data_IF_354133387884
#
_entry.id   IF_354133387884
#
_cell.length_a   1.000
_cell.length_b   1.000
_cell.length_c   1.000
_cell.angle_alpha   90.00
_cell.angle_beta   90.00
_cell.angle_gamma   90.00
#
_symmetry.space_group_name_H-M   'P 1'
#
loop_
_entity.id
_entity.type
_entity.pdbx_description
1 polymer ?
#
# COMPACT_ATOMS: atom_id res chain seq x y z
N UNK A 1 -32.89 1.42 10.30
CA UNK A 1 -31.55 0.35 9.59
C UNK A 1 -31.20 1.87 8.44
N UNK A 2 -31.16 3.40 8.54
CA UNK A 2 -31.39 3.98 7.57
C UNK A 2 -30.19 5.04 7.34
N UNK A 3 -29.24 5.26 8.22
CA UNK A 3 -27.76 5.46 7.78
C UNK A 3 -26.85 4.98 7.56
N UNK A 4 -26.92 3.47 7.63
CA UNK A 4 -26.11 2.18 7.37
C UNK A 4 -26.71 1.74 6.29
N UNK A 5 -28.01 1.70 5.80
CA UNK A 5 -28.26 1.58 4.49
C UNK A 5 -27.72 3.03 3.75
N UNK A 6 -27.81 3.86 4.17
CA UNK A 6 -27.56 5.35 3.16
C UNK A 6 -25.95 5.19 3.12
N UNK A 7 -25.30 4.75 3.81
CA UNK A 7 -23.83 4.42 3.74
C UNK A 7 -23.45 3.21 2.82
N UNK A 8 -24.14 2.03 2.81
CA UNK A 8 -23.74 1.23 1.69
C UNK A 8 -24.46 1.50 0.19
N UNK A 9 -25.19 2.23 0.04
CA UNK A 9 -25.63 3.09 -1.26
C UNK A 9 -24.57 3.93 -1.73
N UNK A 10 -24.31 4.76 -0.57
CA UNK A 10 -23.38 5.79 -1.33
C UNK A 10 -22.16 5.17 -1.56
N UNK A 11 -21.41 3.93 -0.71
CA UNK A 11 -20.35 3.27 -1.35
C UNK A 11 -20.58 2.35 -2.26
N UNK A 12 -22.01 1.89 -2.91
CA UNK A 12 -22.50 0.88 -3.94
C UNK A 12 -22.53 2.07 -5.18
N UNK A 13 -23.16 2.72 -4.92
CA UNK A 13 -23.11 3.32 -6.34
C UNK A 13 -21.99 4.32 -6.91
N UNK A 14 -21.47 3.92 -7.90
CA UNK A 14 -20.69 4.37 -8.24
C UNK A 14 -20.20 3.37 -9.77
N UNK A 15 -20.48 3.08 -10.80
CA UNK A 15 -19.15 2.21 -11.80
C UNK A 15 -18.52 2.99 -12.78
N UNK A 16 -17.74 3.15 -12.22
CA UNK A 16 -16.39 3.70 -13.09
C UNK A 16 -15.17 3.58 -12.14
N UNK A 17 -14.38 3.48 -13.09
CA UNK A 17 -12.58 3.59 -12.76
C UNK A 17 -12.33 4.73 -11.66
N UNK A 18 -13.64 5.46 -11.20
CA UNK A 18 -12.51 7.24 -10.72
C UNK A 18 -12.96 7.03 -9.16
N UNK A 19 -12.25 7.95 -8.79
CA UNK A 19 -11.25 7.87 -7.53
C UNK A 19 -12.00 8.00 -6.27
N UNK A 20 -12.75 7.27 -5.68
CA UNK A 20 -14.01 7.18 -4.67
C UNK A 20 -12.66 7.38 -3.38
N UNK A 21 -13.12 8.18 -2.43
CA UNK A 21 -12.82 8.92 -1.18
C UNK A 21 -13.82 8.92 0.10
N UNK A 22 -13.90 8.73 1.09
CA UNK A 22 -14.23 9.21 1.88
C UNK A 22 -14.09 9.81 2.97
N UNK A 23 -14.27 11.36 3.38
CA UNK A 23 -14.17 12.40 4.15
C UNK A 23 -14.74 12.53 5.21
N UNK A 24 -14.35 11.93 6.45
CA UNK A 24 -15.01 12.35 7.54
C UNK A 24 -14.35 14.17 8.38
N UNK A 25 -15.74 14.66 8.30
CA UNK A 25 -15.70 16.06 8.59
C UNK A 25 -15.68 16.04 10.05
N UNK A 26 -14.86 17.74 10.79
CA UNK A 26 -15.52 18.18 11.74
C UNK A 26 -16.78 19.23 11.83
N UNK A 27 -17.28 18.46 12.94
CA UNK A 27 -19.13 19.38 12.87
C UNK A 27 -19.09 20.72 12.38
N UNK A 28 -20.13 21.35 11.94
CA UNK A 28 -20.17 22.49 11.23
C UNK A 28 -19.33 22.97 10.20
N UNK A 29 -18.62 22.03 9.71
CA UNK A 29 -17.90 22.19 7.88
C UNK A 29 -18.64 22.51 7.09
N UNK A 30 -19.62 21.69 7.26
CA UNK A 30 -20.63 20.91 6.26
C UNK A 30 -22.10 22.02 6.71
N UNK A 31 -22.84 22.93 5.48
CA UNK A 31 -24.07 23.70 5.86
C UNK A 31 -24.69 23.41 6.34
N UNK A 32 -25.57 23.67 7.73
CA UNK A 32 -26.76 23.67 8.51
C UNK A 32 -27.81 22.89 7.49
N UNK A 33 -27.90 21.93 7.75
CA UNK A 33 -29.81 21.04 7.07
C UNK A 33 -29.18 20.07 5.63
N UNK A 34 -26.98 19.87 5.38
CA UNK A 34 -26.48 18.96 4.67
C UNK A 34 -27.18 17.91 4.38
N UNK A 35 -27.46 17.04 3.84
CA UNK A 35 -27.66 15.70 4.36
C UNK A 35 -26.56 15.00 4.79
N UNK A 36 -26.93 13.38 4.87
CA UNK A 36 -25.70 12.64 5.91
C UNK A 36 -24.46 12.38 5.33
N UNK A 37 -24.79 12.07 4.05
CA UNK A 37 -23.56 11.59 3.37
C UNK A 37 -23.85 13.36 1.96
N UNK A 38 -22.78 13.99 1.43
CA UNK A 38 -22.49 14.97 0.58
C UNK A 38 -21.33 14.43 -0.19
N UNK A 39 -21.93 14.71 -2.11
CA UNK A 39 -21.18 14.10 -2.08
C UNK A 39 -20.26 14.98 -3.51
N UNK A 40 -19.37 15.59 -3.27
CA UNK A 40 -18.45 16.18 -4.38
C UNK A 40 -18.09 15.32 -6.06
N UNK A 41 -18.40 14.96 -6.94
CA UNK A 41 -17.86 14.90 -7.68
C UNK A 41 -16.50 15.95 -8.97
N UNK A 42 -15.44 15.46 -9.06
CA UNK A 42 -14.62 16.44 -9.65
C UNK A 42 -13.61 15.35 -10.81
N UNK A 43 -12.61 15.85 -11.31
CA UNK A 43 -11.47 15.33 -12.00
C UNK A 43 -11.12 14.49 -11.26
N UNK A 44 -10.27 14.58 -10.09
CA UNK A 44 -10.12 13.36 -9.22
C UNK A 44 -10.97 12.47 -8.85
N UNK A 45 -12.21 12.41 -9.14
CA UNK A 45 -12.82 11.23 -8.61
C UNK A 45 -14.55 12.06 -7.91
N UNK A 46 -15.22 10.78 -7.49
CA UNK A 46 -15.99 10.75 -5.98
C UNK A 46 -15.59 11.38 -4.93
N UNK A 47 -15.81 12.78 -4.02
CA UNK A 47 -15.81 12.44 -2.83
C UNK A 47 -16.90 12.33 -2.20
N UNK A 48 -17.07 11.63 -1.40
CA UNK A 48 -17.94 11.35 -0.46
C UNK A 48 -17.69 11.66 0.85
N UNK A 49 -18.79 12.54 1.47
CA UNK A 49 -18.15 13.79 2.92
C UNK A 49 -19.43 13.05 4.02
N UNK A 50 -19.01 12.81 5.32
CA UNK A 50 -19.83 12.76 6.08
C UNK A 50 -19.32 13.57 7.17
N UNK A 51 -20.19 14.19 8.58
CA UNK A 51 -19.90 14.54 9.39
C UNK A 51 -19.18 13.61 10.57
N UNK A 52 -18.39 14.07 11.39
CA UNK A 52 -18.03 13.07 12.96
C UNK A 52 -19.72 12.98 13.61
N UNK A 53 -20.85 14.02 13.74
CA UNK A 53 -22.32 13.13 13.83
C UNK A 53 -22.51 12.39 12.98
N UNK A 54 -22.47 12.75 11.84
CA UNK A 54 -23.24 11.33 10.96
C UNK A 54 -22.31 10.03 11.65
N UNK A 55 -21.26 10.17 11.52
CA UNK A 55 -20.14 9.39 11.47
C UNK A 55 -20.18 8.41 12.98
N UNK A 56 -20.77 9.23 14.56
CA UNK A 56 -21.10 8.54 15.59
C UNK A 56 -22.58 7.98 15.10
N UNK A 57 -23.87 8.36 14.40
CA UNK A 57 -25.02 7.65 14.54
C UNK A 57 -24.98 6.78 13.94
N UNK A 58 -24.38 6.35 12.74
CA UNK A 58 -23.91 5.08 11.71
C UNK A 58 -23.45 4.36 13.07
N UNK A 59 -22.34 4.39 13.95
CA UNK A 59 -22.39 3.44 14.65
C UNK A 59 -23.14 2.78 16.14
N UNK A 60 -24.09 4.13 16.24
CA UNK A 60 -24.88 3.81 17.43
C UNK A 60 -26.19 3.18 16.98
N UNK A 61 -26.30 3.39 15.58
CA UNK A 61 -27.67 2.78 14.54
C UNK A 61 -27.35 1.22 14.60
N UNK A 62 -25.95 0.72 14.22
CA UNK A 62 -25.63 -0.35 14.12
C UNK A 62 -25.33 -1.48 15.00
N UNK A 63 -24.84 -0.40 16.60
CA UNK A 63 -24.50 -1.48 17.55
C UNK A 63 -25.68 -1.83 17.70
N UNK A 64 -26.87 -0.99 18.16
CA UNK A 64 -28.19 -1.01 18.35
C UNK A 64 -28.92 -2.36 17.71
N UNK A 65 -28.80 -2.24 16.45
CA UNK A 65 -29.31 -3.28 15.83
C UNK A 65 -28.76 -4.70 16.18
N UNK A 66 -27.01 -4.93 16.36
CA UNK A 66 -26.72 -6.46 16.56
C UNK A 66 -27.15 -6.06 18.36
N UNK A 67 -26.92 -5.52 18.92
CA UNK A 67 -28.14 -5.83 20.33
C UNK A 67 -29.14 -6.81 20.57
N UNK A 68 -29.98 -6.08 19.64
CA UNK A 68 -31.33 -6.12 19.66
C UNK A 68 -31.48 -7.97 19.29
N UNK A 69 -30.56 -7.65 17.66
CA UNK A 69 -30.63 -9.26 17.38
C UNK A 69 -30.22 -10.11 18.06
N UNK A 70 -29.61 -10.21 19.43
CA UNK A 70 -29.35 -11.10 20.23
C UNK A 70 -30.24 -11.86 20.91
N UNK A 71 -31.42 -11.21 21.28
CA UNK A 71 -32.59 -11.45 22.22
C UNK A 71 -33.68 -11.88 21.62
N UNK A 72 -33.62 -12.74 20.70
CA UNK A 72 -34.45 -13.70 20.21
C UNK A 72 -35.63 -13.44 19.12
N UNK A 73 -34.89 -11.98 18.53
CA UNK A 73 -35.28 -11.89 16.94
C UNK A 73 -34.65 -12.83 15.91
N UNK A 74 -35.72 -13.21 14.56
CA UNK A 74 -35.39 -13.81 13.51
C UNK A 74 -34.88 -12.65 12.83
N UNK A 75 -33.06 -12.76 12.98
CA UNK A 75 -32.44 -11.23 12.03
C UNK A 75 -32.45 -11.13 10.95
N UNK A 76 -33.08 -10.20 10.59
CA UNK A 76 -33.13 -9.79 8.67
C UNK A 76 -31.53 -10.06 8.76
N UNK A 77 -31.15 -10.89 7.62
CA UNK A 77 -29.75 -10.86 7.70
C UNK A 77 -28.66 -9.86 6.77
N UNK A 78 -29.74 -9.16 6.29
CA UNK A 78 -29.48 -7.55 5.36
C UNK A 78 -29.23 -6.52 5.85
N UNK A 79 -29.83 -6.48 7.23
CA UNK A 79 -30.11 -5.69 8.18
C UNK A 79 -28.70 -5.90 9.11
N UNK A 80 -28.64 -7.12 9.30
CA UNK A 80 -26.86 -7.10 9.88
C UNK A 80 -25.94 -7.38 9.45
N UNK A 81 -26.00 -7.75 8.29
CA UNK A 81 -24.73 -7.47 7.05
C UNK A 81 -24.31 -5.73 6.98
N UNK A 82 -25.53 -4.86 6.71
CA UNK A 82 -25.07 -3.64 6.82
C UNK A 82 -24.63 -2.65 8.30
N UNK A 83 -25.24 -3.08 8.96
CA UNK A 83 -24.99 -2.88 10.49
C UNK A 83 -23.42 -3.35 10.43
N UNK A 84 -23.03 -4.46 10.34
CA UNK A 84 -21.51 -5.20 10.26
C UNK A 84 -20.63 -4.11 9.43
N UNK A 85 -20.97 -3.46 8.06
CA UNK A 85 -20.44 -2.69 7.64
C UNK A 85 -20.21 -1.18 8.60
N UNK A 86 -21.21 -0.39 8.72
CA UNK A 86 -21.26 0.46 9.56
C UNK A 86 -20.01 0.18 10.65
N UNK A 87 -20.11 -0.80 11.40
CA UNK A 87 -19.64 -0.91 12.89
C UNK A 87 -17.63 -1.31 12.00
N UNK A 88 -17.50 -1.59 11.03
CA UNK A 88 -16.47 -1.20 10.11
C UNK A 88 -15.88 -0.34 9.79
N UNK A 89 -16.52 0.29 9.18
CA UNK A 89 -16.26 2.66 9.37
C UNK A 89 -15.80 2.57 10.60
N UNK A 90 -16.02 2.54 11.89
CA UNK A 90 -15.84 2.60 13.23
C UNK A 90 -14.61 2.11 14.41
N UNK A 91 -14.95 0.60 14.12
CA UNK A 91 -14.12 -0.12 14.29
C UNK A 91 -13.87 -1.29 14.33
N UNK A 92 -12.90 -1.03 12.59
CA UNK A 92 -12.70 -1.89 11.43
C UNK A 92 -11.44 -3.47 12.01
N UNK A 93 -11.37 -3.11 13.69
CA UNK A 93 -10.42 -4.51 14.37
C UNK A 93 -11.32 -4.92 15.21
N UNK A 94 -12.16 -4.91 15.36
CA UNK A 94 -13.37 -5.70 15.84
C UNK A 94 -13.61 -6.94 15.28
N UNK A 95 -12.68 -7.86 15.98
CA UNK A 95 -12.91 -9.31 15.40
C UNK A 95 -14.21 -9.96 15.50
N UNK A 96 -15.25 -9.67 16.31
CA UNK A 96 -16.68 -9.83 16.42
C UNK A 96 -16.99 -10.02 14.82
N UNK A 97 -16.88 -8.68 14.81
CA UNK A 97 -17.96 -7.86 13.44
C UNK A 97 -17.41 -7.91 12.09
N UNK A 98 -15.68 -8.61 12.01
CA UNK A 98 -15.54 -8.68 11.04
C UNK A 98 -15.55 -10.30 10.61
N UNK A 99 -15.65 -11.28 11.58
CA UNK A 99 -16.06 -12.35 11.67
C UNK A 99 -17.56 -12.30 11.09
N UNK A 100 -18.82 -11.76 11.69
CA UNK A 100 -19.66 -11.84 11.49
C UNK A 100 -20.18 -11.32 10.18
N UNK A 101 -19.23 -10.30 9.55
CA UNK A 101 -19.28 -9.64 8.14
C UNK A 101 -19.19 -10.62 7.28
N UNK A 102 -17.76 -11.21 7.38
CA UNK A 102 -17.19 -12.24 6.54
C UNK A 102 -18.33 -13.32 6.12
N UNK A 103 -19.02 -13.91 6.98
CA UNK A 103 -19.26 -15.00 7.50
C UNK A 103 -21.32 -14.64 6.13
N UNK A 104 -21.68 -13.53 6.45
CA UNK A 104 -23.00 -12.97 5.93
C UNK A 104 -22.80 -12.68 4.46
N UNK A 105 -21.41 -12.03 4.37
CA UNK A 105 -21.22 -11.81 2.70
C UNK A 105 -20.83 -13.54 1.84
N UNK A 106 -20.24 -14.25 2.42
CA UNK A 106 -19.98 -15.54 1.47
C UNK A 106 -21.19 -16.41 2.06
N UNK A 107 -22.22 -16.22 3.06
CA UNK A 107 -23.32 -16.97 2.57
C UNK A 107 -24.53 -15.67 1.50
N UNK A 108 -24.02 -14.72 1.49
CA UNK A 108 -24.85 -13.90 0.64
C UNK A 108 -24.33 -14.35 -1.35
N UNK A 109 -23.42 -14.50 -0.65
CA UNK A 109 -22.13 -14.47 -2.36
C UNK A 109 -22.86 -16.24 -2.89
N UNK A 110 -22.16 -17.23 -2.07
CA UNK A 110 -22.75 -18.73 -2.52
C UNK A 110 -24.26 -18.76 -2.56
N UNK A 111 -24.65 -19.40 -3.49
CA UNK A 111 -26.16 -19.44 -3.87
C UNK A 111 -26.17 -21.07 -2.75
N UNK A 112 -28.12 -21.19 -2.32
CA UNK A 112 -28.75 -21.71 -1.39
C UNK A 112 -28.41 -23.38 -2.25
N UNK A 113 -28.20 -23.62 -3.49
CA UNK A 113 -27.81 -25.03 -3.25
C UNK A 113 -26.33 -25.33 -3.69
N UNK A 114 -25.71 -25.84 -2.40
CA UNK A 114 -24.79 -26.57 -2.49
C UNK A 114 -23.38 -25.63 -2.47
N UNK A 115 -22.26 -26.16 -1.90
CA UNK A 115 -20.81 -25.81 -1.51
C UNK A 115 -19.96 -25.31 -3.08
N UNK A 116 -20.62 -24.89 -4.01
CA UNK A 116 -19.90 -24.72 -5.35
C UNK A 116 -19.88 -23.08 -5.34
N UNK A 117 -19.52 -22.46 -6.07
CA UNK A 117 -19.99 -20.55 -6.29
C UNK A 117 -20.05 -21.14 -7.74
N UNK A 118 -20.97 -20.52 -7.73
CA UNK A 118 -22.28 -20.14 -8.43
C UNK A 118 -22.12 -18.72 -8.67
N UNK A 119 -21.55 -17.94 -9.80
CA UNK A 119 -21.61 -16.68 -10.49
C UNK A 119 -23.07 -16.82 -10.90
N UNK A 120 -23.71 -15.37 -9.98
CA UNK A 120 -25.20 -14.92 -10.93
C UNK A 120 -25.01 -13.76 -10.92
N UNK A 121 -25.67 -13.02 -11.80
CA UNK A 121 -25.46 -11.71 -11.68
C UNK A 121 -25.66 -10.85 -10.26
N UNK A 122 -26.49 -11.37 -9.40
CA UNK A 122 -27.20 -11.00 -8.08
C UNK A 122 -25.67 -10.92 -7.01
N UNK A 123 -25.08 -12.04 -7.25
CA UNK A 123 -23.94 -12.27 -6.39
C UNK A 123 -22.59 -11.62 -6.63
N UNK A 124 -22.88 -11.26 -8.73
CA UNK A 124 -21.73 -10.11 -8.83
C UNK A 124 -21.86 -9.03 -8.60
N UNK A 125 -23.15 -8.75 -8.35
CA UNK A 125 -23.63 -6.97 -8.00
C UNK A 125 -23.12 -7.18 -6.68
N UNK A 126 -23.37 -8.03 -5.80
CA UNK A 126 -23.09 -7.47 -4.16
C UNK A 126 -21.91 -7.49 -4.07
N UNK A 127 -20.78 -8.52 -5.07
CA UNK A 127 -19.51 -8.25 -4.78
C UNK A 127 -18.69 -7.08 -4.93
N UNK A 128 -19.53 -6.74 -6.22
CA UNK A 128 -18.94 -5.46 -6.45
C UNK A 128 -19.62 -4.26 -6.11
N UNK A 129 -20.66 -3.90 -4.88
CA UNK A 129 -20.54 -3.47 -3.78
C UNK A 129 -20.05 -3.41 -2.73
N UNK A 130 -19.64 -4.59 -2.39
CA UNK A 130 -18.63 -4.84 -1.08
C UNK A 130 -17.09 -4.55 -1.35
N UNK A 131 -16.41 -4.77 -2.72
CA UNK A 131 -15.19 -4.36 -3.27
C UNK A 131 -15.22 -3.04 -3.07
N UNK A 132 -16.32 -1.84 -3.70
CA UNK A 132 -16.47 -0.89 -3.61
C UNK A 132 -16.26 0.12 -2.13
N UNK A 133 -17.18 -0.75 -1.20
CA UNK A 133 -17.17 -0.26 -0.13
C UNK A 133 -16.20 -0.48 0.82
N UNK A 134 -15.72 -1.53 0.88
CA UNK A 134 -13.94 -1.58 1.29
C UNK A 134 -12.89 -1.09 1.27
N UNK A 135 -13.08 -0.91 -0.73
CA UNK A 135 -12.32 0.22 -0.94
C UNK A 135 -12.44 1.76 -0.90
N UNK A 136 -13.55 1.99 -0.50
CA UNK A 136 -13.67 3.52 -0.18
C UNK A 136 -13.62 3.59 1.81
N UNK A 137 -13.54 2.72 2.20
CA UNK A 137 -13.05 2.97 3.88
C UNK A 137 -11.43 2.62 3.96
N UNK A 138 -10.72 2.28 2.32
CA UNK A 138 -9.84 2.00 2.48
C UNK A 138 -9.00 3.57 1.82
N UNK A 139 -9.76 3.94 1.17
CA UNK A 139 -9.00 5.54 1.36
C UNK A 139 -9.81 6.50 1.66
N UNK A 140 -10.44 6.31 3.17
CA UNK A 140 -11.25 7.09 4.31
C UNK A 140 -10.18 8.17 4.42
N UNK A 141 -10.47 9.18 4.82
CA UNK A 141 -9.35 10.62 6.04
C UNK A 141 -9.30 9.88 7.26
N UNK A 142 -9.83 8.92 7.80
CA UNK A 142 -9.42 8.25 9.14
C UNK A 142 -8.65 7.36 9.25
N UNK A 143 -7.86 7.94 9.44
CA UNK A 143 -6.21 7.35 9.89
C UNK A 143 -6.62 5.75 10.45
N UNK A 144 -7.73 5.25 11.17
CA UNK A 144 -7.93 4.21 11.93
C UNK A 144 -8.44 3.24 10.95
N UNK A 145 -9.15 3.60 9.99
CA UNK A 145 -9.64 2.61 8.71
C UNK A 145 -8.72 2.64 8.10
N UNK A 146 -7.97 3.51 7.22
CA UNK A 146 -7.20 3.37 5.82
C UNK A 146 -6.17 2.32 6.76
N UNK A 147 -5.82 2.66 7.61
CA UNK A 147 -4.43 1.97 8.20
C UNK A 147 -4.82 0.83 9.15
N UNK A 148 -6.16 0.56 8.58
CA UNK A 148 -6.49 -1.20 9.40
C UNK A 148 -6.14 -1.77 8.74
N UNK A 149 -5.41 -3.07 9.49
CA UNK A 149 -4.50 -4.11 9.02
C UNK A 149 -5.80 -5.47 8.92
N UNK A 150 -6.85 -5.28 9.13
CA UNK A 150 -8.00 -6.54 9.11
C UNK A 150 -8.64 -6.08 8.00
N UNK A 151 -9.24 -4.55 7.57
CA UNK A 151 -9.58 -4.00 6.40
C UNK A 151 -8.93 -4.58 4.77
N UNK A 152 -7.30 -4.20 5.33
CA UNK A 152 -6.71 -4.55 4.07
C UNK A 152 -6.31 -5.96 3.69
N UNK A 153 -6.61 -6.88 4.82
CA UNK A 153 -6.77 -8.19 5.40
C UNK A 153 -7.82 -8.61 4.16
N UNK A 154 -9.17 -8.35 4.39
CA UNK A 154 -10.53 -8.26 4.02
C UNK A 154 -10.06 -7.59 2.37
N UNK A 155 -9.62 -7.05 2.04
CA UNK A 155 -9.57 -6.56 0.82
C UNK A 155 -8.24 -7.63 -0.19
N UNK A 156 -7.73 -8.18 0.67
CA UNK A 156 -6.78 -9.20 0.08
C UNK A 156 -7.46 -10.60 -0.15
N UNK A 157 -8.62 -10.69 0.87
CA UNK A 157 -9.72 -11.45 0.63
C UNK A 157 -10.63 -11.78 -0.83
N UNK A 158 -11.37 -10.28 -0.80
CA UNK A 158 -12.02 -10.39 -2.06
C UNK A 158 -11.45 -9.95 -3.55
N UNK A 159 -9.27 -9.41 -3.19
CA UNK A 159 -9.10 -9.74 -4.20
C UNK A 159 -8.41 -11.00 -4.90
N UNK A 160 -8.42 -12.31 -3.99
CA UNK A 160 -8.44 -13.43 -4.10
C UNK A 160 -10.19 -13.95 -4.73
N UNK A 161 -11.04 -13.50 -4.20
CA UNK A 161 -12.36 -13.94 -4.56
C UNK A 161 -12.36 -13.31 -6.43
N UNK A 162 -12.09 -11.85 -6.21
CA UNK A 162 -12.05 -11.49 -7.74
C UNK A 162 -11.47 -12.22 -9.19
N UNK A 163 -10.54 -12.42 -8.60
CA UNK A 163 -9.31 -13.64 -9.17
C UNK A 163 -9.80 -14.87 -9.88
N UNK A 164 -10.58 -15.59 -9.03
CA UNK A 164 -11.04 -16.86 -8.47
C UNK A 164 -12.55 -16.86 -9.20
N UNK A 165 -12.90 -15.86 -8.61
CA UNK A 165 -14.70 -16.34 -9.07
C UNK A 165 -15.63 -15.29 -9.71
N UNK A 166 -15.15 -14.12 -9.39
CA UNK A 166 -15.35 -12.83 -10.23
C UNK A 166 -14.32 -12.10 -10.84
N UNK A 167 -13.89 -13.18 -12.38
CA UNK A 167 -12.57 -12.38 -12.88
C UNK A 167 -12.94 -11.19 -14.09
N UNK A 168 -13.96 -11.47 -14.18
CA UNK A 168 -14.75 -10.07 -14.84
C UNK A 168 -14.76 -8.80 -14.11
N UNK A 169 -15.08 -8.37 -12.95
CA UNK A 169 -15.04 -7.04 -12.35
C UNK A 169 -13.48 -6.63 -11.99
N UNK A 170 -13.89 -5.73 -12.46
CA UNK A 170 -12.99 -4.20 -12.61
C UNK A 170 -12.64 -4.22 -11.38
N UNK A 171 -10.75 -3.97 -11.12
CA UNK A 171 -10.38 -3.36 -9.43
C UNK A 171 -9.50 -2.01 -10.24
N UNK A 172 -9.63 -0.79 -10.02
CA UNK A 172 -8.27 0.33 -10.38
C UNK A 172 -7.44 0.23 -8.88
N UNK A 173 -6.46 -0.56 -8.87
CA UNK A 173 -5.67 -0.97 -8.06
C UNK A 173 -4.66 -0.06 -7.43
N UNK A 174 -4.19 0.65 -8.96
CA UNK A 174 -3.21 1.97 -8.75
C UNK A 174 -3.90 2.82 -8.01
N UNK A 175 -5.26 3.18 -8.37
CA UNK A 175 -6.11 4.01 -7.76
C UNK A 175 -6.28 4.44 -6.07
N UNK A 176 -6.84 2.90 -5.70
CA UNK A 176 -6.75 2.68 -4.56
C UNK A 176 -5.69 3.28 -3.74
N UNK A 177 -4.25 2.34 -3.97
CA UNK A 177 -3.18 2.35 -3.40
C UNK A 177 -2.50 3.96 -3.17
N UNK A 178 -2.93 4.41 -4.92
CA UNK A 178 -2.02 6.32 -4.46
C UNK A 178 -3.39 6.90 -3.53
N UNK A 179 -4.47 6.53 -3.82
CA UNK A 179 -5.53 7.56 -3.02
C UNK A 179 -5.33 7.23 -1.38
N UNK A 180 -4.84 6.30 -0.85
CA UNK A 180 -4.55 5.77 0.46
C UNK A 180 -3.39 6.22 0.84
N UNK A 181 -2.46 6.46 -0.19
CA UNK A 181 -1.36 6.50 0.72
C UNK A 181 -1.17 8.30 0.37
N UNK A 182 -1.73 9.05 -0.05
CA UNK A 182 -1.92 10.19 -0.01
C UNK A 182 -2.57 10.81 0.91
N UNK A 183 -3.90 10.19 1.67
CA UNK A 183 -4.30 10.44 2.56
C UNK A 183 -3.67 10.63 3.81
N UNK A 184 -2.48 9.56 3.98
CA UNK A 184 -1.80 8.95 5.27
C UNK A 184 0.07 8.29 4.33
N UNK A 185 0.83 9.22 4.54
CA UNK A 185 1.87 8.92 4.75
C UNK A 185 2.44 7.83 5.06
N UNK A 186 2.99 6.84 4.78
CA UNK A 186 3.82 5.82 5.39
C UNK A 186 3.16 4.99 5.65
N UNK A 187 1.63 4.82 5.11
CA UNK A 187 0.74 3.69 4.98
C UNK A 187 1.35 2.01 5.10
N UNK A 188 1.80 1.80 5.88
CA UNK A 188 2.63 -0.21 5.85
C UNK A 188 1.59 -0.74 5.23
N UNK A 189 0.43 -0.98 5.75
CA UNK A 189 -0.69 -1.71 5.50
C UNK A 189 -0.92 -1.54 3.96
N UNK A 190 -1.48 -0.48 3.34
CA UNK A 190 -1.34 -0.14 1.81
C UNK A 190 -0.33 -0.75 1.38
N UNK A 191 1.12 -0.02 1.30
CA UNK A 191 2.24 -0.68 0.77
C UNK A 191 2.87 -2.23 0.83
N UNK A 192 2.32 -3.10 1.81
CA UNK A 192 2.22 -4.17 1.85
C UNK A 192 1.06 -5.01 1.11
N UNK A 193 0.31 -4.39 0.96
CA UNK A 193 -0.75 -5.12 0.35
C UNK A 193 -0.32 -4.90 -1.52
N UNK A 194 0.04 -3.88 -1.41
CA UNK A 194 0.50 -3.72 -2.99
C UNK A 194 1.40 -4.63 -3.48
N UNK A 195 2.54 -4.38 -3.00
CA UNK A 195 3.65 -5.16 -3.16
C UNK A 195 3.09 -6.80 -3.79
N UNK A 196 2.20 -7.06 -2.74
CA UNK A 196 1.57 -8.53 -2.85
C UNK A 196 0.79 -8.55 -4.17
N UNK A 197 -0.43 -7.80 -4.19
CA UNK A 197 -0.73 -7.88 -5.89
C UNK A 197 0.21 -7.21 -6.37
N UNK A 198 0.56 -6.87 -6.91
CA UNK A 198 2.67 -6.72 -8.22
C UNK A 198 3.09 -7.91 -7.91
N UNK A 199 3.09 -8.79 -7.19
CA UNK A 199 3.68 -10.26 -7.47
C UNK A 199 2.63 -11.29 -7.67
N UNK A 200 1.44 -11.26 -8.05
CA UNK A 200 0.24 -11.85 -8.15
C UNK A 200 -0.05 -11.57 -9.40
N UNK A 201 0.27 -10.09 -9.92
CA UNK A 201 -0.44 -9.72 -11.14
C UNK A 201 0.53 -10.00 -12.25
N UNK A 202 0.23 -9.97 -13.61
CA UNK A 202 0.59 -9.89 -14.94
C UNK A 202 1.13 -8.70 -15.50
N UNK A 203 2.04 -8.46 -16.13
CA UNK A 203 3.54 -7.67 -17.05
C UNK A 203 2.54 -6.38 -16.85
N UNK A 204 1.30 -6.46 -17.68
CA UNK A 204 0.72 -4.66 -18.24
C UNK A 204 0.09 -3.81 -16.98
N UNK A 205 -0.64 -5.15 -16.01
CA UNK A 205 -0.69 -4.47 -14.65
C UNK A 205 0.05 -4.36 -13.81
N UNK A 206 1.77 -5.14 -13.92
CA UNK A 206 2.93 -4.61 -13.12
C UNK A 206 3.97 -3.58 -13.40
N UNK A 207 3.39 -3.19 -14.88
CA UNK A 207 4.14 -1.88 -15.79
C UNK A 207 3.60 -0.40 -14.94
N UNK A 208 2.00 -0.70 -15.30
CA UNK A 208 1.28 0.05 -14.72
C UNK A 208 1.12 0.62 -12.68
N UNK A 209 1.49 -0.20 -11.88
CA UNK A 209 1.65 -0.09 -10.57
C UNK A 209 3.11 0.41 -10.48
N UNK A 210 4.22 0.03 -11.19
CA UNK A 210 5.56 0.25 -11.10
C UNK A 210 5.72 1.68 -11.22
N UNK A 211 5.04 1.93 -12.54
CA UNK A 211 5.04 3.56 -13.33
C UNK A 211 4.56 4.40 -11.85
N UNK A 212 3.18 4.05 -11.04
CA UNK A 212 2.51 4.38 -10.15
C UNK A 212 3.08 4.76 -9.01
N UNK A 213 3.91 3.47 -8.40
CA UNK A 213 5.01 3.86 -7.07
C UNK A 213 6.01 4.54 -7.31
N UNK A 214 6.67 4.58 -8.92
CA UNK A 214 7.76 5.38 -9.24
C UNK A 214 7.55 6.94 -8.58
N UNK A 215 6.22 7.58 -9.42
CA UNK A 215 6.10 9.04 -9.80
C UNK A 215 5.61 9.06 -8.03
N UNK A 216 5.13 8.07 -7.31
CA UNK A 216 4.34 8.59 -5.80
C UNK A 216 5.62 9.04 -4.91
N UNK A 217 6.77 8.06 -5.15
CA UNK A 217 8.05 8.12 -4.32
C UNK A 217 8.44 9.02 -4.43
N UNK A 218 8.56 9.53 -5.89
CA UNK A 218 9.34 10.79 -5.83
C UNK A 218 8.57 12.24 -5.63
N UNK A 219 7.11 12.40 -5.84
CA UNK A 219 6.59 13.63 -4.98
C UNK A 219 6.70 13.06 -3.17
N UNK A 220 6.67 12.03 -2.74
CA UNK A 220 6.59 12.07 -1.79
C UNK A 220 7.94 11.33 -1.12
N UNK A 221 9.08 12.07 -1.13
CA UNK A 221 10.31 11.78 -0.58
C UNK A 221 10.64 11.09 1.26
N UNK A 222 9.60 11.70 2.18
CA UNK A 222 9.92 10.86 2.92
C UNK A 222 8.99 9.94 3.47
N UNK A 223 7.96 9.15 2.35
CA UNK A 223 7.57 8.43 2.64
C UNK A 223 8.43 7.17 2.48
N UNK A 224 8.62 6.25 3.50
CA UNK A 224 9.58 5.07 4.19
C UNK A 224 8.71 3.84 3.27
N UNK A 225 7.79 4.00 3.40
CA UNK A 225 7.18 2.78 3.00
C UNK A 225 6.82 2.73 1.47
N UNK A 226 6.76 4.00 0.75
CA UNK A 226 6.75 3.38 -0.78
C UNK A 226 7.99 3.37 -1.33
N UNK A 227 9.07 3.63 -0.85
CA UNK A 227 10.80 3.56 -1.39
C UNK A 227 10.41 2.43 -0.67
N UNK A 228 10.73 2.30 0.28
CA UNK A 228 10.55 0.35 0.42
C UNK A 228 9.91 -0.81 -0.70
N UNK A 229 8.29 -0.44 -0.84
CA UNK A 229 8.28 -0.82 -1.97
C UNK A 229 8.31 -0.42 -3.43
N UNK A 230 8.89 0.58 -4.11
CA UNK A 230 9.52 0.78 -5.06
C UNK A 230 10.95 -0.55 -5.30
N UNK A 231 11.71 -0.18 -4.01
CA UNK A 231 12.63 -1.65 -4.17
C UNK A 231 12.20 -3.02 -4.01
N UNK A 232 11.15 -3.40 -3.65
CA UNK A 232 10.80 -4.86 -3.59
C UNK A 232 10.58 -4.56 -4.87
N UNK A 233 9.57 -3.88 -5.95
CA UNK A 233 9.20 -3.68 -7.38
C UNK A 233 10.74 -4.16 -7.98
N UNK A 234 11.58 -2.92 -7.92
CA UNK A 234 12.94 -2.74 -8.68
C UNK A 234 13.52 -4.14 -8.74
N UNK A 235 13.78 -4.82 -7.47
CA UNK A 235 14.46 -6.31 -7.93
C UNK A 235 14.09 -7.49 -7.80
N UNK A 236 12.61 -7.36 -7.95
CA UNK A 236 11.69 -8.39 -8.18
C UNK A 236 12.22 -9.78 -7.95
N UNK A 237 12.45 -9.93 -6.59
CA UNK A 237 13.52 -10.97 -5.35
C UNK A 237 12.06 -12.27 -5.12
N UNK A 238 13.15 -13.60 -6.13
CA UNK A 238 11.89 -14.89 -5.88
C UNK A 238 11.33 -15.24 -4.63
N UNK A 239 11.97 -14.80 -3.54
CA UNK A 239 11.78 -15.05 -2.33
C UNK A 239 10.75 -14.37 -1.43
N UNK A 240 10.58 -12.99 -1.91
CA UNK A 240 9.04 -12.09 -1.34
C UNK A 240 8.08 -12.54 -2.20
N UNK A 241 8.16 -12.78 -3.96
CA UNK A 241 7.15 -13.36 -4.50
C UNK A 241 6.41 -14.60 -4.28
N UNK A 242 7.04 -15.36 -3.31
CA UNK A 242 7.31 -16.96 -3.05
C UNK A 242 6.15 -16.40 -1.20
N UNK A 243 6.29 -15.78 -0.74
CA UNK A 243 6.01 -15.29 0.35
C UNK A 243 4.26 -14.87 -0.32
N UNK A 244 4.29 -13.67 -1.50
CA UNK A 244 2.92 -13.48 -1.70
C UNK A 244 2.19 -14.09 -2.13
N UNK A 245 2.41 -15.39 -2.93
CA UNK A 245 1.99 -16.92 -3.89
C UNK A 245 1.68 -17.96 -2.51
N UNK A 246 2.07 -17.89 -1.72
CA UNK A 246 2.13 -18.81 -0.34
C UNK A 246 0.53 -17.91 0.57
N UNK A 247 0.72 -17.08 0.96
CA UNK A 247 -0.49 -16.17 1.24
C UNK A 247 -1.65 -16.21 0.40
N UNK A 248 -1.67 -15.89 -0.98
CA UNK A 248 -2.83 -16.29 -1.92
C UNK A 248 -3.85 -17.47 -1.88
N UNK A 249 -2.25 -18.35 -2.17
CA UNK A 249 -2.86 -19.73 -1.82
C UNK A 249 -3.63 -20.18 -0.81
N UNK A 250 -2.96 -19.92 0.67
CA UNK A 250 -3.23 -19.74 2.13
C UNK A 250 -4.92 -19.29 2.10
N UNK A 251 -5.49 -18.09 1.38
CA UNK A 251 -6.35 -17.19 1.31
C UNK A 251 -7.53 -18.39 -0.04
N UNK A 252 -7.02 -18.77 -0.60
CA UNK A 252 -7.88 -19.50 -1.80
C UNK A 252 -8.40 -21.35 -1.29
N UNK A 253 -7.02 -21.76 -0.39
CA UNK A 253 -7.87 -22.63 0.70
C UNK A 253 -8.81 -22.57 1.74
N UNK A 254 -9.13 -21.21 1.63
CA UNK A 254 -9.47 -20.54 2.94
C UNK A 254 -11.48 -20.87 2.66
N UNK A 255 -11.44 -20.66 0.90
CA UNK A 255 -12.51 -19.99 0.32
C UNK A 255 -13.14 -21.48 -0.02
N UNK A 256 -11.96 -22.73 0.08
CA UNK A 256 -12.21 -24.25 -1.16
C UNK A 256 -11.96 -23.91 -2.79
N UNK A 257 -11.59 -23.07 -3.23
CA UNK A 257 -11.41 -22.95 -4.35
C UNK A 257 -9.85 -24.20 -4.93
N UNK A 258 -10.31 -24.77 -5.57
CA UNK A 258 -9.63 -25.77 -6.32
C UNK A 258 -8.28 -25.33 -7.14
N UNK A 259 -7.21 -25.99 -7.40
CA UNK A 259 -5.88 -25.18 -7.82
C UNK A 259 -6.26 -25.33 -9.91
N UNK A 260 -6.86 -24.35 -10.01
CA UNK A 260 -6.73 -23.81 -11.67
C UNK A 260 -5.09 -23.26 -11.21
N UNK A 261 -5.04 -22.50 -10.91
CA UNK A 261 -4.17 -21.59 -10.86
C UNK A 261 -2.38 -21.37 -10.85
N UNK A 262 -2.08 -23.12 -9.88
CA UNK A 262 -0.44 -23.41 -10.35
C UNK A 262 -0.02 -23.12 -11.41
N UNK A 263 -0.50 -23.59 -12.54
CA UNK A 263 -0.19 -23.95 -13.79
C UNK A 263 0.14 -22.86 -14.74
N UNK A 264 -0.46 -21.90 -14.86
CA UNK A 264 -0.18 -20.83 -15.44
C UNK A 264 0.39 -19.50 -15.26
N UNK A 265 1.04 -19.29 -13.73
CA UNK A 265 1.87 -18.48 -13.31
C UNK A 265 2.94 -19.04 -13.72
N UNK A 266 3.37 -20.56 -13.22
CA UNK A 266 4.73 -20.97 -13.03
C UNK A 266 5.17 -20.83 -14.43
N UNK A 267 4.35 -21.00 -15.97
CA UNK A 267 4.92 -21.13 -17.18
C UNK A 267 5.03 -19.82 -17.90
N UNK A 268 4.30 -18.85 -17.21
CA UNK A 268 4.03 -17.51 -18.29
C UNK A 268 5.63 -16.61 -17.59
N UNK A 269 5.74 -16.99 -15.85
CA UNK A 269 7.09 -16.24 -15.29
C UNK A 269 8.49 -16.84 -15.98
N UNK A 270 8.91 -16.88 -17.09
CA UNK A 270 10.14 -16.97 -17.32
C UNK A 270 10.22 -15.44 -16.62
N UNK A 271 10.87 -15.69 -15.45
CA UNK A 271 11.67 -14.89 -14.82
C UNK A 271 13.09 -14.19 -15.47
N UNK A 272 12.69 -13.64 -16.64
CA UNK A 272 13.77 -13.32 -17.80
C UNK A 272 14.62 -12.52 -17.63
N UNK A 273 15.76 -13.16 -17.63
CA UNK A 273 17.15 -12.28 -17.27
C UNK A 273 17.66 -11.37 -15.89
N UNK A 274 18.77 -11.73 -15.69
CA UNK A 274 19.55 -11.57 -14.09
C UNK A 274 18.77 -10.17 -13.95
N UNK A 275 18.45 -9.64 -12.39
CA UNK A 275 18.33 -8.61 -12.10
C UNK A 275 19.48 -7.28 -12.43
N UNK A 276 20.48 -7.41 -12.86
CA UNK A 276 21.69 -6.52 -13.03
C UNK A 276 21.94 -5.28 -13.67
N UNK A 277 20.71 -5.66 -15.58
CA UNK A 277 20.93 -5.15 -16.21
C UNK A 277 19.83 -3.52 -15.63
N UNK A 278 18.93 -3.87 -15.23
CA UNK A 278 17.69 -3.04 -15.11
C UNK A 278 17.68 -2.56 -13.53
N UNK A 279 18.61 -2.88 -12.13
CA UNK A 279 18.92 -2.55 -11.20
C UNK A 279 19.72 -1.26 -11.60
N UNK A 280 20.86 -1.71 -12.34
CA UNK A 280 21.69 -0.59 -12.35
C UNK A 280 21.30 0.77 -13.17
N UNK A 281 20.46 0.34 -13.98
CA UNK A 281 19.73 2.25 -14.53
C UNK A 281 18.90 2.68 -13.83
N UNK A 282 18.01 2.10 -12.88
CA UNK A 282 17.29 2.44 -11.92
C UNK A 282 18.19 3.14 -10.73
N UNK A 283 18.85 2.69 -9.98
CA UNK A 283 20.04 3.22 -9.27
C UNK A 283 20.64 4.34 -9.87
N UNK A 284 20.71 4.44 -10.56
CA UNK A 284 21.27 5.73 -11.43
C UNK A 284 20.39 6.85 -11.40
N UNK A 285 18.91 6.52 -11.83
CA UNK A 285 17.94 7.80 -12.36
C UNK A 285 17.62 7.90 -10.53
N UNK A 286 18.24 7.08 -9.40
CA UNK A 286 17.57 7.61 -8.46
C UNK A 286 18.33 8.38 -7.44
N UNK A 287 20.01 8.30 -8.00
CA UNK A 287 20.76 9.17 -7.61
C UNK A 287 20.75 10.30 -8.26
N UNK A 288 20.32 10.41 -9.88
CA UNK A 288 20.17 11.66 -10.64
C UNK A 288 18.84 12.08 -9.88
N UNK A 289 17.93 11.87 -9.43
CA UNK A 289 16.50 12.38 -8.75
C UNK A 289 16.67 12.80 -7.02
N UNK A 290 18.06 12.38 -6.22
CA UNK A 290 18.68 12.84 -4.81
C UNK A 290 19.78 14.01 -5.46
N UNK A 291 20.85 13.69 -6.30
CA UNK A 291 21.24 14.93 -6.64
C UNK A 291 20.65 16.01 -7.41
N UNK A 292 19.75 16.18 -8.30
CA UNK A 292 18.59 17.19 -8.82
C UNK A 292 17.80 17.93 -7.99
N UNK A 293 17.18 17.00 -7.33
CA UNK A 293 16.48 17.13 -6.15
C UNK A 293 16.60 17.86 -5.03
N UNK A 294 18.06 17.43 -4.75
CA UNK A 294 18.87 18.16 -3.11
C UNK A 294 17.93 17.07 -2.20
N UNK A 295 17.73 15.85 -2.55
CA UNK A 295 16.90 15.62 -1.35
C UNK A 295 17.66 15.07 -0.01
N UNK A 296 16.97 15.75 1.11
CA UNK A 296 17.32 15.79 2.28
C UNK A 296 16.45 14.64 3.24
N UNK A 297 15.48 13.90 3.13
CA UNK A 297 15.21 12.60 3.89
C UNK A 297 15.87 10.94 2.97
N UNK A 298 15.83 10.37 4.13
CA UNK A 298 16.62 8.86 4.07
C UNK A 298 15.81 8.15 3.20
N UNK A 299 14.45 8.09 2.90
CA UNK A 299 14.23 6.67 2.29
C UNK A 299 14.75 6.83 0.87
N UNK A 300 15.01 7.83 -0.23
CA UNK A 300 15.49 7.57 -1.31
C UNK A 300 16.92 6.80 -1.57
N UNK A 301 17.99 7.15 -0.19
CA UNK A 301 19.16 6.70 -0.21
C UNK A 301 19.05 5.20 0.44
N UNK A 302 18.26 4.53 1.13
CA UNK A 302 17.38 3.41 1.97
C UNK A 302 16.91 2.94 0.92
N UNK A 303 16.30 2.88 -0.61
CA UNK A 303 16.38 2.04 -1.32
C UNK A 303 17.37 2.31 -2.14
N UNK A 304 18.62 2.98 -2.46
CA UNK A 304 20.17 2.83 -3.18
C UNK A 304 20.55 1.97 -2.26
N UNK A 305 20.35 1.83 -0.77
CA UNK A 305 21.72 0.79 -0.47
C UNK A 305 20.72 -0.75 0.12
N UNK A 306 19.30 -1.01 -0.18
CA UNK A 306 18.62 -2.14 -1.26
C UNK A 306 19.18 -2.34 -2.05
N UNK A 307 19.06 -1.69 -3.09
CA UNK A 307 19.37 -1.60 -4.94
C UNK A 307 20.99 -2.05 -4.90
N UNK A 308 22.03 -1.65 -4.02
CA UNK A 308 23.38 -2.19 -4.26
C UNK A 308 23.66 -3.21 -3.37
N UNK A 309 22.54 -3.97 -2.88
CA UNK A 309 22.96 -5.55 -2.34
C UNK A 309 22.91 -6.48 -3.92
N UNK A 310 22.60 -5.98 -4.89
CA UNK A 310 21.99 -6.64 -6.07
C UNK A 310 22.86 -6.37 -6.77
N UNK A 311 24.00 -5.05 -6.99
CA UNK A 311 24.54 -4.66 -7.95
C UNK A 311 26.09 -5.37 -7.93
N UNK A 312 26.78 -5.46 -9.07
CA UNK A 312 28.32 -6.07 -9.22
C UNK A 312 29.46 -5.25 -8.25
N UNK A 313 30.47 -5.11 -7.54
CA UNK A 313 31.55 -4.53 -7.26
C UNK A 313 32.12 -2.80 -7.58
N UNK A 314 31.82 -3.50 -9.04
CA UNK A 314 32.50 -2.46 -10.08
C UNK A 314 31.55 -1.26 -10.53
N UNK A 315 30.32 -1.83 -10.64
CA UNK A 315 28.86 -0.75 -10.97
C UNK A 315 28.90 0.16 -9.78
N UNK A 316 28.71 -0.65 -8.63
CA UNK A 316 29.22 0.13 -7.34
C UNK A 316 29.88 1.74 -7.35
N UNK A 317 30.62 0.96 -7.93
CA UNK A 317 32.39 1.68 -7.37
C UNK A 317 31.98 2.58 -8.64
N UNK A 318 31.62 2.62 -9.79
CA UNK A 318 31.65 3.52 -10.68
C UNK A 318 30.49 4.72 -10.35
N UNK A 319 29.17 3.86 -10.10
CA UNK A 319 27.74 5.30 -9.69
C UNK A 319 28.29 5.89 -8.56
N UNK A 320 28.91 5.58 -7.83
CA UNK A 320 29.42 6.09 -6.42
C UNK A 320 30.38 7.27 -6.28
N UNK A 321 31.25 7.07 -7.28
CA UNK A 321 32.45 7.22 -7.48
C UNK A 321 32.50 9.32 -7.03
N UNK A 322 31.63 9.74 -7.63
CA UNK A 322 31.03 11.09 -7.08
C UNK A 322 30.66 11.67 -5.81
N UNK A 323 30.00 11.21 -5.55
CA UNK A 323 29.86 11.07 -4.33
C UNK A 323 31.03 11.55 -3.23
N UNK A 324 31.68 10.25 -3.57
CA UNK A 324 32.76 10.05 -2.70
C UNK A 324 33.83 11.34 -2.92
N UNK A 325 34.45 11.33 -4.19
CA UNK A 325 35.08 12.58 -4.74
C UNK A 325 34.51 13.79 -4.18
N UNK A 326 32.91 13.88 -3.97
CA UNK A 326 32.48 15.16 -3.54
C UNK A 326 32.93 15.42 -1.44
N UNK A 327 32.45 14.45 -1.01
CA UNK A 327 32.81 14.63 0.12
C UNK A 327 34.00 14.46 0.84
N UNK A 328 35.43 13.86 0.22
CA UNK A 328 36.43 13.61 0.02
C UNK A 328 36.95 15.59 -0.03
N UNK A 329 36.92 15.72 -1.43
CA UNK A 329 36.86 17.37 -1.13
C UNK A 329 35.72 18.60 -0.02
N UNK A 330 35.11 18.07 0.16
CA UNK A 330 34.30 18.78 1.58
C UNK A 330 35.58 18.25 2.54
N UNK A 331 35.72 17.61 3.00
CA UNK A 331 36.07 17.21 4.35
C UNK A 331 37.62 17.76 4.46
N UNK A 332 38.13 17.74 3.17
CA UNK A 332 39.71 18.18 3.42
C UNK A 332 39.86 19.52 3.35
N UNK A 333 38.96 20.29 2.91
CA UNK A 333 38.82 21.80 2.77
C UNK A 333 37.87 22.61 4.08
N UNK A 334 36.51 21.75 4.64
CA UNK A 334 36.35 22.70 5.93
C UNK A 334 36.37 21.42 7.21
N UNK A 335 35.06 20.70 6.95
CA UNK A 335 35.66 19.83 8.66
C UNK A 335 34.55 17.82 8.12
N UNK A 336 35.21 17.17 9.16
CA UNK A 336 34.60 16.07 8.82
C UNK A 336 32.78 15.90 8.91
N UNK A 337 32.34 15.54 8.22
CA UNK A 337 30.82 15.42 7.90
C UNK A 337 30.25 14.25 8.66
N UNK A 338 30.07 14.46 9.96
CA UNK A 338 29.19 13.38 10.92
C UNK A 338 27.89 14.23 11.39
N UNK A 339 27.56 13.91 12.26
CA UNK A 339 25.84 13.77 12.82
C UNK A 339 26.64 14.99 13.64
N UNK A 340 26.95 15.19 14.88
CA UNK A 340 27.87 16.29 15.42
C UNK A 340 27.78 17.83 14.63
N UNK A 341 28.99 17.44 13.43
CA UNK A 341 29.73 18.46 12.97
C UNK A 341 28.43 19.33 12.25
N UNK A 342 27.53 18.75 11.38
CA UNK A 342 26.47 18.67 10.91
C UNK A 342 25.28 19.53 11.91
N UNK A 343 24.75 18.90 13.02
CA UNK A 343 24.24 20.01 13.86
C UNK A 343 24.83 21.05 14.48
N UNK A 344 26.10 20.97 14.73
CA UNK A 344 27.15 22.24 14.72
C UNK A 344 26.88 23.41 13.85
N UNK A 345 27.43 23.09 12.69
CA UNK A 345 27.13 23.66 11.27
C UNK A 345 25.78 24.53 11.17
N UNK A 346 24.89 23.88 11.32
CA UNK A 346 23.74 24.25 11.16
C UNK A 346 22.93 25.48 12.46
N UNK A 347 23.47 24.93 13.54
CA UNK A 347 22.79 25.61 14.93
C UNK A 347 24.38 26.97 15.15
N UNK A 348 25.27 27.24 15.04
CA UNK A 348 26.44 28.04 15.39
C UNK A 348 26.91 28.86 14.31
N UNK A 349 26.33 28.83 12.64
CA UNK A 349 26.90 29.04 11.68
C UNK A 349 25.72 30.10 11.27
N UNK A 350 25.57 31.44 11.47
CA UNK A 350 25.08 32.29 10.34
C UNK A 350 25.31 32.02 9.12
N UNK A 351 25.75 31.33 8.30
CA UNK A 351 26.04 31.08 7.14
C UNK A 351 25.23 30.53 6.56
N UNK A 352 24.56 31.48 5.10
CA UNK A 352 23.55 31.11 4.93
C UNK A 352 23.42 29.51 4.31
N UNK A 353 21.64 29.56 4.29
CA UNK A 353 20.55 28.19 4.04
C UNK A 353 21.62 27.31 3.15
N UNK A 354 21.78 27.86 2.32
CA UNK A 354 22.51 27.17 1.15
C UNK A 354 23.62 26.29 1.89
N UNK A 355 24.45 26.72 2.33
CA UNK A 355 25.59 25.87 2.97
C UNK A 355 24.69 24.74 4.01
N UNK A 356 23.79 24.64 4.54
CA UNK A 356 23.43 23.97 5.43
C UNK A 356 22.72 23.09 4.76
N UNK A 357 22.08 23.35 3.50
CA UNK A 357 21.57 22.16 2.81
C UNK A 357 22.72 21.48 1.80
N UNK A 358 23.36 22.08 1.49
CA UNK A 358 24.45 20.99 1.15
C UNK A 358 25.19 19.72 2.07
N UNK A 359 25.13 20.76 3.28
CA UNK A 359 25.81 19.57 4.61
C UNK A 359 24.80 18.39 4.77
N UNK A 360 23.42 18.40 4.80
CA UNK A 360 22.79 17.96 5.68
C UNK A 360 22.70 16.47 4.44
N UNK A 361 22.66 16.93 2.85
CA UNK A 361 22.53 16.33 1.78
C UNK A 361 23.95 15.84 2.02
N UNK A 362 24.92 15.96 1.90
CA UNK A 362 26.59 14.95 2.60
C UNK A 362 26.18 14.11 3.08
N UNK A 363 25.98 14.71 4.27
CA UNK A 363 26.01 13.60 5.70
C UNK A 363 25.06 12.24 4.91
N UNK A 364 24.27 12.68 4.55
CA UNK A 364 22.91 11.68 4.13
C UNK A 364 23.85 10.24 3.01
N UNK A 365 24.55 11.08 2.12
CA UNK A 365 25.06 10.51 1.10
C UNK A 365 26.72 9.50 1.74
N UNK A 366 27.18 10.24 2.33
CA UNK A 366 28.33 9.74 3.09
C UNK A 366 27.48 8.71 4.33
N UNK A 367 26.54 8.81 4.75
CA UNK A 367 25.58 7.52 5.49
C UNK A 367 25.17 6.29 4.69
N UNK A 368 24.96 6.60 3.42
CA UNK A 368 24.70 5.61 2.21
C UNK A 368 25.67 4.68 1.94
N UNK A 369 26.66 5.72 1.71
CA UNK A 369 27.76 4.93 1.47
C UNK A 369 28.29 3.86 2.25
N UNK A 370 28.77 4.35 3.69
CA UNK A 370 28.99 3.39 4.74
C UNK A 370 28.47 2.05 5.01
N UNK A 371 26.66 2.25 4.68
CA UNK A 371 25.98 1.18 4.33
C UNK A 371 26.18 0.34 3.48
N UNK A 372 26.39 0.80 2.21
CA UNK A 372 27.12 0.13 0.81
C UNK A 372 28.52 -0.47 1.02
N UNK A 373 28.79 -0.08 1.70
CA UNK A 373 30.70 -0.45 1.89
C UNK A 373 30.19 -1.49 2.64
N UNK A 374 29.64 -1.56 3.85
CA UNK A 374 29.14 -2.46 4.31
C UNK A 374 28.77 -3.29 4.14
N UNK A 375 27.71 -3.63 3.42
CA UNK A 375 26.75 -4.42 2.66
C UNK A 375 27.64 -5.13 1.44
N UNK A 376 28.72 -4.79 0.58
CA UNK A 376 29.63 -5.20 0.05
C UNK A 376 30.47 -6.17 0.61
N UNK A 377 31.50 -5.76 1.92
CA UNK A 377 31.81 -6.47 2.31
C UNK A 377 31.60 -7.54 3.09
N UNK A 378 29.84 -7.62 3.29
CA UNK A 378 29.40 -8.71 3.53
C UNK A 378 29.05 -9.85 2.52
N UNK A 379 28.71 -9.45 1.60
CA UNK A 379 28.86 -10.35 0.56
C UNK A 379 30.04 -10.88 -0.02
N UNK A 380 31.07 -10.32 -0.05
CA UNK A 380 32.16 -11.27 -0.15
C UNK A 380 32.97 -12.24 0.58
N UNK A 381 32.61 -12.12 2.00
CA UNK A 381 33.07 -13.03 2.93
C UNK A 381 31.94 -14.12 2.91
N UNK A 382 30.67 -14.00 2.17
CA UNK A 382 29.62 -15.20 1.89
C UNK A 382 30.45 -16.03 0.76
N UNK A 383 30.37 -15.29 -0.44
CA UNK A 383 31.35 -16.38 -1.26
C UNK A 383 32.44 -17.17 -1.41
N UNK A 384 33.70 -16.22 -0.68
CA UNK A 384 34.49 -16.86 0.06
C UNK A 384 34.49 -17.93 1.04
N UNK A 385 33.24 -17.96 1.81
CA UNK A 385 32.90 -19.45 2.54
C UNK A 385 32.27 -20.35 2.05
N UNK A 386 31.42 -20.12 0.71
CA UNK A 386 31.03 -21.00 0.30
C UNK A 386 32.08 -21.94 -0.93
N UNK A 387 33.33 -21.14 -1.31
CA UNK A 387 34.06 -21.48 -2.05
C UNK A 387 35.08 -22.64 -1.38
N UNK A 388 35.32 -22.28 0.09
CA UNK A 388 35.45 -23.07 0.76
C UNK A 388 35.56 -24.31 1.34
N UNK A 389 34.17 -24.93 1.30
CA UNK A 389 33.37 -25.48 1.54
C UNK A 389 32.84 -27.01 0.27
N UNK A 390 33.19 -26.57 -0.91
CA UNK A 390 33.31 -27.46 -2.06
C UNK A 390 34.76 -27.60 -2.20
#
# INVERSE_FOLDING_TARGET
MDLCRELFINTSQGHGNSGRKLTILPNGVLPKNSPPFSKIDDENGLEIFCSKYTYLQIFVEARNHLQSCGANTLSNDEETYLATLGLLLITPEDRTVLNLHEELLLRRLKTQLGDRWAVTEESKLLFECELSAIMLLLTSSSNRVNKSSSLWLLFKKLYTLKREVFVNSKINCCQLFMSSAERHISNFYCWNTLRWVYDLEGPAAQTELFEAVWNFSKRHPKDSSAWWALGHILLRLPGPASDSIQSYNALRARFHLTNRFTQALNSERHFGKEPGANVALYFSKIMAYIEVGEVRDWPPFGCLVRLSQHMSSEEHYHSLRTWRNEIDAFEENYFEINQKSVASAIYKNNRGLLIQRSVESLLLRKTSLSKIDIVSLRNTKKVDSKNKKN
#
